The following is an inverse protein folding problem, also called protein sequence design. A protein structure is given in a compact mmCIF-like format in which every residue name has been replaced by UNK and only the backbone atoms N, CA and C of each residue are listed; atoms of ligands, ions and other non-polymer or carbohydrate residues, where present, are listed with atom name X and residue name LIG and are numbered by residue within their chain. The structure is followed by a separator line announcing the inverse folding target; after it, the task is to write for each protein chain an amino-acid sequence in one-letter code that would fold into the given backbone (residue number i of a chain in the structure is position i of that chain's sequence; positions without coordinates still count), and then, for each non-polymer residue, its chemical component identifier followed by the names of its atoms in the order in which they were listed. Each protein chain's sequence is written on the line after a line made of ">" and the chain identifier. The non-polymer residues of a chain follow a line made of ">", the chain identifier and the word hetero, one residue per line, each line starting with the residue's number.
data_IF_422593052805
#
_entry.id   IF_422593052805
#
_cell.length_a   1.000
_cell.length_b   1.000
_cell.length_c   1.000
_cell.angle_alpha   90.00
_cell.angle_beta   90.00
_cell.angle_gamma   90.00
#
_symmetry.space_group_name_H-M   'P 1'
#
loop_
_entity.id
_entity.type
_entity.pdbx_description
1 polymer ?
#
# COMPACT_ATOMS: atom_id res chain seq x y z
N UNK A 1 8.49 4.10 -12.08
CA UNK A 1 9.14 5.16 -10.70
C UNK A 1 9.25 4.37 -9.59
N UNK A 2 10.54 4.16 -9.16
CA UNK A 2 10.97 3.60 -8.44
C UNK A 2 10.00 3.44 -6.71
N UNK A 3 9.83 2.61 -6.44
CA UNK A 3 8.90 2.58 -4.70
C UNK A 3 9.90 3.21 -4.13
N UNK A 4 11.22 3.01 -3.86
CA UNK A 4 12.02 3.34 -3.16
C UNK A 4 12.69 5.38 -2.99
N UNK A 5 12.16 5.26 -3.92
CA UNK A 5 12.44 6.71 -4.32
C UNK A 5 11.55 8.05 -3.95
N UNK A 6 10.19 7.27 -4.05
CA UNK A 6 8.93 8.05 -3.17
C UNK A 6 9.06 8.92 -2.00
N UNK A 7 8.82 9.95 -1.36
CA UNK A 7 8.59 10.28 -0.07
C UNK A 7 8.27 10.16 0.46
N UNK A 8 6.74 9.31 0.27
CA UNK A 8 5.81 8.75 0.96
C UNK A 8 6.30 7.42 1.55
N UNK A 9 7.22 6.70 0.95
CA UNK A 9 7.50 5.37 0.71
C UNK A 9 8.27 5.57 2.38
N UNK A 10 8.50 6.65 3.11
CA UNK A 10 9.01 6.90 4.29
C UNK A 10 9.56 5.59 5.30
N UNK A 11 10.61 4.67 4.51
CA UNK A 11 11.33 3.51 5.18
C UNK A 11 10.07 2.30 5.45
N UNK A 12 9.31 2.00 4.82
CA UNK A 12 8.58 0.98 4.96
C UNK A 12 8.72 -0.25 4.41
N UNK A 13 8.68 -1.55 5.60
CA UNK A 13 9.33 -2.43 5.20
C UNK A 13 8.71 -3.38 4.32
N UNK A 14 7.21 -3.16 3.97
CA UNK A 14 6.75 -4.07 2.86
C UNK A 14 5.88 -3.07 2.41
N UNK A 15 5.70 -3.21 1.05
CA UNK A 15 4.37 -2.94 0.04
C UNK A 15 3.82 -3.32 -1.25
N UNK A 16 2.16 -3.90 -0.96
CA UNK A 16 2.01 -5.10 -1.36
C UNK A 16 0.95 -4.52 -2.12
N UNK A 17 1.45 -4.84 -3.77
CA UNK A 17 -0.06 -4.32 -4.84
C UNK A 17 -0.73 -5.76 -5.14
N UNK A 18 -2.09 -5.90 -4.37
CA UNK A 18 -3.45 -7.30 -4.55
C UNK A 18 -3.93 -6.69 -6.03
N UNK A 19 -3.84 -7.38 -6.92
CA UNK A 19 -5.46 -7.16 -8.00
C UNK A 19 -5.89 -8.45 -8.23
N UNK A 20 -7.60 -8.38 -8.19
CA UNK A 20 -8.12 -9.36 -8.20
C UNK A 20 -9.41 -9.36 -9.39
N UNK A 21 -8.54 -10.21 -10.96
CA UNK A 21 -9.42 -9.49 -12.03
C UNK A 21 -10.85 -9.75 -11.69
N UNK A 22 -11.35 -10.79 -11.27
CA UNK A 22 -12.91 -11.16 -11.17
C UNK A 22 -13.73 -10.04 -10.35
N UNK A 23 -13.10 -9.57 -9.71
CA UNK A 23 -13.94 -8.44 -8.48
C UNK A 23 -13.20 -7.18 -9.25
N UNK A 24 -12.32 -6.81 -9.87
CA UNK A 24 -11.77 -5.43 -10.32
C UNK A 24 -10.76 -5.06 -9.12
N UNK A 25 -11.23 -5.46 -7.88
CA UNK A 25 -10.18 -5.37 -6.57
C UNK A 25 -8.70 -4.98 -7.34
N UNK A 26 -8.53 -3.45 -6.75
CA UNK A 26 -6.98 -3.21 -6.76
C UNK A 26 -6.43 -2.41 -5.06
N UNK A 27 -5.45 -3.52 -4.75
CA UNK A 27 -5.80 -2.65 -3.09
C UNK A 27 -4.24 -2.46 -3.12
N UNK A 28 -3.73 -1.67 -2.25
CA UNK A 28 -2.52 -1.38 -1.61
C UNK A 28 -2.35 -1.70 -0.34
N UNK A 29 -1.34 -2.54 0.09
CA UNK A 29 -0.97 -2.91 1.33
C UNK A 29 0.00 -2.66 2.14
N UNK A 30 0.57 -1.04 2.41
CA UNK A 30 1.55 -0.39 2.89
C UNK A 30 1.93 -1.02 4.34
N UNK A 31 2.78 -1.80 5.00
CA UNK A 31 3.32 -2.03 6.58
C UNK A 31 4.74 -1.36 6.60
N UNK A 32 4.45 0.00 7.18
CA UNK A 32 5.67 0.14 8.12
C UNK A 32 6.69 -0.13 9.03
N UNK A 33 6.19 -0.93 10.02
CA UNK A 33 6.78 -1.78 10.88
C UNK A 33 6.09 -2.97 11.52
N UNK A 34 6.96 -3.85 11.61
CA UNK A 34 6.34 -5.04 12.33
C UNK A 34 7.32 -5.60 13.73
N UNK A 35 8.55 -4.37 14.45
CA UNK A 35 9.11 -4.63 15.21
C UNK A 35 8.42 -5.19 16.60
N UNK A 36 7.40 -4.52 16.95
CA UNK A 36 6.79 -4.61 18.11
C UNK A 36 5.48 -6.01 17.76
N UNK A 37 5.58 -6.63 16.74
CA UNK A 37 4.33 -7.70 16.82
C UNK A 37 3.84 -7.50 14.94
N UNK A 38 2.80 -8.20 15.22
CA UNK A 38 1.95 -8.26 13.67
C UNK A 38 1.36 -6.55 12.99
N UNK A 39 1.53 -6.26 12.13
CA UNK A 39 1.03 -4.88 11.86
C UNK A 39 -0.46 -5.15 12.08
N UNK A 40 -1.06 -3.96 12.14
CA UNK A 40 -2.56 -3.55 12.47
C UNK A 40 -2.68 -2.38 12.15
N UNK A 41 -3.74 -1.92 10.83
CA UNK A 41 -3.99 -0.73 10.36
C UNK A 41 -5.18 -0.63 9.64
N UNK A 42 -6.15 0.45 9.77
CA UNK A 42 -7.15 0.49 8.72
C UNK A 42 -7.49 0.32 7.34
N UNK A 43 -8.71 -0.22 6.95
CA UNK A 43 -8.51 -0.08 5.44
C UNK A 43 -9.05 0.88 5.11
N UNK A 44 -8.65 1.32 4.14
CA UNK A 44 -9.28 2.95 3.51
C UNK A 44 -9.92 2.49 1.97
N UNK A 45 -10.84 2.46 1.61
CA UNK A 45 -11.67 2.76 0.02
C UNK A 45 -11.56 3.73 -0.01
N UNK A 46 -11.27 4.45 -1.55
CA UNK A 46 -11.30 5.93 -2.06
C UNK A 46 -10.75 5.65 -3.37
N UNK A 47 -11.79 6.84 -3.85
CA UNK A 47 -11.55 7.14 -5.78
C UNK A 47 -10.37 7.76 -5.78
N UNK A 48 -9.03 7.36 -6.39
CA UNK A 48 -7.93 7.94 -6.38
C UNK A 48 -7.75 8.18 -7.58
N UNK A 49 -7.04 9.54 -8.40
CA UNK A 49 -7.11 9.89 -10.00
C UNK A 49 -6.18 8.84 -10.49
N UNK A 50 -5.22 8.39 -9.88
CA UNK A 50 -3.92 7.84 -10.22
C UNK A 50 -3.70 6.65 -9.26
N UNK A 51 -3.06 5.74 -9.58
CA UNK A 51 -1.67 4.86 -8.75
C UNK A 51 -1.06 5.45 -7.78
N UNK A 52 -0.52 6.79 -8.66
CA UNK A 52 0.44 7.41 -7.92
C UNK A 52 0.01 8.73 -6.71
N UNK A 53 -1.18 8.65 -6.88
CA UNK A 53 -2.07 9.44 -5.56
C UNK A 53 -2.51 7.78 -4.43
N UNK A 54 -2.42 7.10 -4.89
CA UNK A 54 -3.31 5.76 -3.50
C UNK A 54 -2.23 5.34 -2.60
#
# INVERSE_FOLDING_TARGET
>A
MDLYEMPDFDGHEKVVFGFDAATGLRAVIAIHCTALGPAAGGCRMWSYTSTEEA
#
